data_IF_250881236392
#
_entry.id   IF_250881236392
#
_cell.length_a   1.000
_cell.length_b   1.000
_cell.length_c   1.000
_cell.angle_alpha   90.00
_cell.angle_beta   90.00
_cell.angle_gamma   90.00
#
_symmetry.space_group_name_H-M   'P 1'
#
loop_
_entity.id
_entity.type
_entity.pdbx_description
1 polymer ?
#
# COMPACT_ATOMS: atom_id res chain seq x y z
N UNK A 1 1.63 -6.24 12.71
CA UNK A 1 2.36 -4.74 12.67
C UNK A 1 2.69 -4.12 13.43
N UNK A 2 3.74 -4.35 13.41
CA UNK A 2 4.65 -3.70 15.06
C UNK A 2 4.63 -2.03 14.97
N UNK A 3 4.56 -1.27 13.94
CA UNK A 3 4.46 0.27 14.31
C UNK A 3 3.07 1.08 13.42
N UNK A 4 2.62 0.23 12.82
CA UNK A 4 1.74 0.63 11.94
C UNK A 4 0.17 0.09 12.35
N UNK A 5 -0.76 0.61 11.61
CA UNK A 5 -2.63 0.11 12.23
C UNK A 5 -2.82 0.60 11.26
N UNK A 6 -4.02 0.11 10.70
CA UNK A 6 -5.32 -0.17 9.69
C UNK A 6 -5.84 1.64 9.61
N UNK A 7 -5.24 2.61 8.41
CA UNK A 7 -6.26 3.23 7.78
C UNK A 7 -8.00 2.57 7.44
N UNK A 8 -8.52 3.64 8.56
CA UNK A 8 -10.27 3.30 8.63
C UNK A 8 -11.03 4.66 7.74
N UNK A 9 -10.04 5.50 7.95
CA UNK A 9 -11.30 6.97 7.94
C UNK A 9 -11.22 7.74 6.72
N UNK A 10 -12.79 7.57 6.17
CA UNK A 10 -12.64 8.34 5.03
C UNK A 10 -11.98 9.40 4.37
N UNK A 11 -12.26 10.21 5.93
CA UNK A 11 -11.53 11.53 5.65
C UNK A 11 -9.98 11.56 4.84
N UNK A 12 -9.82 10.70 5.72
CA UNK A 12 -8.04 10.34 5.25
C UNK A 12 -7.62 10.05 4.17
N UNK A 13 -8.62 8.71 3.57
CA UNK A 13 -8.37 8.67 2.00
C UNK A 13 -8.99 9.80 1.01
N UNK A 14 -9.36 10.57 1.59
CA UNK A 14 -9.95 11.82 0.71
C UNK A 14 -8.58 12.54 0.44
N UNK A 15 -8.17 12.92 1.29
CA UNK A 15 -6.91 14.07 1.96
C UNK A 15 -5.69 12.77 0.75
N UNK A 16 -5.45 11.81 1.02
CA UNK A 16 -4.74 10.63 0.53
C UNK A 16 -4.65 10.83 -1.26
N UNK A 17 -6.02 10.86 -1.55
CA UNK A 17 -6.05 10.63 -3.06
C UNK A 17 -6.04 12.06 -3.68
N UNK A 18 -5.94 13.48 -3.17
CA UNK A 18 -5.38 14.47 -3.45
C UNK A 18 -4.33 14.96 -3.91
N UNK A 19 -3.37 13.92 -3.70
CA UNK A 19 -1.77 13.87 -3.31
C UNK A 19 -1.33 13.25 -5.03
N UNK A 20 -0.37 13.62 -4.83
CA UNK A 20 -0.12 12.88 -6.43
C UNK A 20 0.24 11.60 -5.73
N UNK A 21 -0.13 10.35 -6.74
CA UNK A 21 -0.30 8.89 -6.41
C UNK A 21 1.10 8.25 -7.52
N UNK A 22 1.92 7.34 -7.22
CA UNK A 22 2.71 6.49 -8.31
C UNK A 22 2.00 5.30 -8.89
N UNK A 23 1.86 5.34 -9.90
CA UNK A 23 1.29 4.08 -10.27
C UNK A 23 1.98 3.16 -11.05
N UNK A 24 1.87 1.95 -11.13
CA UNK A 24 2.17 0.84 -11.87
C UNK A 24 1.08 -0.04 -12.61
N UNK A 25 1.31 -0.89 -13.57
CA UNK A 25 0.27 -1.74 -14.18
C UNK A 25 -0.67 -2.82 -12.84
N UNK A 26 0.47 -3.16 -11.71
CA UNK A 26 -0.17 -3.50 -10.37
C UNK A 26 -1.09 -2.63 -9.56
N UNK A 27 -0.65 -1.72 -8.94
CA UNK A 27 -0.83 -0.48 -8.10
C UNK A 27 -1.24 0.86 -8.50
N UNK A 28 -1.75 1.48 -7.18
CA UNK A 28 -1.56 3.12 -7.40
C UNK A 28 -1.24 3.23 -5.55
N UNK A 29 -0.21 4.02 -5.30
CA UNK A 29 0.01 4.17 -4.07
C UNK A 29 0.05 5.93 -3.99
N UNK A 30 -0.47 6.28 -2.88
CA UNK A 30 -0.81 7.28 -2.57
C UNK A 30 -0.20 7.27 -0.85
N UNK A 31 0.92 8.31 -0.78
CA UNK A 31 1.85 8.74 0.51
C UNK A 31 1.60 10.29 1.15
N UNK A 32 1.18 10.01 2.62
CA UNK A 32 1.40 11.59 3.50
C UNK A 32 2.32 11.68 4.60
N UNK A 33 2.60 12.42 5.47
CA UNK A 33 3.08 12.09 6.33
C UNK A 33 1.71 12.44 7.40
N UNK A 34 2.08 12.17 8.29
CA UNK A 34 1.08 11.78 9.25
C UNK A 34 1.86 12.68 10.61
N UNK A 35 2.50 13.17 10.89
CA UNK A 35 3.33 13.62 11.71
C UNK A 35 3.30 12.62 13.32
N UNK A 36 3.09 10.93 13.04
CA UNK A 36 3.15 10.37 14.08
C UNK A 36 4.25 9.59 13.63
N UNK A 37 4.73 8.40 15.34
CA UNK A 37 6.00 7.73 14.80
C UNK A 37 5.76 6.33 13.96
N UNK A 38 4.46 6.50 14.07
CA UNK A 38 4.17 4.42 13.54
C UNK A 38 2.81 5.07 11.94
N UNK A 39 3.07 4.31 10.94
CA UNK A 39 1.97 4.17 9.76
C UNK A 39 0.72 3.47 9.97
N UNK A 40 0.14 4.53 8.87
CA UNK A 40 -1.56 3.84 8.66
C UNK A 40 -1.45 3.51 7.27
N UNK A 41 -1.93 2.08 6.99
CA UNK A 41 -2.11 1.42 5.81
C UNK A 41 -3.18 1.56 5.54
N UNK A 42 -3.80 1.80 4.16
CA UNK A 42 -5.28 1.40 3.49
C UNK A 42 -4.92 0.73 2.47
N UNK A 43 -5.64 -0.32 2.26
CA UNK A 43 -5.75 -0.94 0.83
C UNK A 43 -7.25 -0.80 0.37
N UNK A 44 -7.50 -0.20 -1.34
CA UNK A 44 -8.78 -0.40 -1.61
C UNK A 44 -8.51 -0.97 -2.94
N UNK A 45 -9.69 -2.08 -2.97
CA UNK A 45 -9.18 -3.01 -3.75
C UNK A 45 -11.25 -2.97 -4.22
N UNK A 46 -11.44 -2.07 -5.88
CA UNK A 46 -12.50 -1.89 -6.38
C UNK A 46 -13.52 -2.98 -6.54
N UNK A 47 -14.52 -2.78 -6.51
CA UNK A 47 -15.60 -3.58 -7.21
C UNK A 47 -15.61 -4.03 -8.19
N UNK A 48 -15.25 -3.66 -9.32
CA UNK A 48 -14.33 -4.01 -10.90
C UNK A 48 -13.63 -5.09 -10.34
N UNK A 49 -12.44 -5.41 -9.44
CA UNK A 49 -12.10 -6.33 -9.71
C UNK A 49 -12.46 -8.06 -9.05
N UNK A 50 -14.16 -8.36 -9.12
CA UNK A 50 -14.38 -8.93 -9.05
C UNK A 50 -15.40 -9.37 -7.80
N UNK A 51 -15.69 -10.52 -6.97
CA UNK A 51 -16.56 -10.57 -6.18
C UNK A 51 -15.83 -10.52 -5.09
N UNK A 52 -16.53 -10.66 -3.77
CA UNK A 52 -16.03 -10.24 -2.53
C UNK A 52 -14.75 -11.73 -1.87
N UNK A 53 -15.09 -12.84 -2.49
CA UNK A 53 -13.65 -13.55 -2.04
C UNK A 53 -12.32 -13.10 -2.98
N UNK A 54 -12.94 -12.70 -4.03
CA UNK A 54 -11.43 -12.41 -5.00
C UNK A 54 -11.12 -11.14 -4.44
N UNK A 55 -11.81 -10.00 -4.18
CA UNK A 55 -11.29 -8.83 -3.42
C UNK A 55 -10.55 -9.27 -1.97
N UNK A 56 -11.38 -10.08 -1.42
CA UNK A 56 -10.61 -10.43 0.21
C UNK A 56 -9.47 -11.19 -0.10
N UNK A 57 -8.99 -12.02 -0.91
CA UNK A 57 -7.98 -12.65 -1.11
C UNK A 57 -6.68 -11.49 -1.73
N UNK A 58 -7.29 -10.53 -2.65
CA UNK A 58 -6.28 -9.37 -2.94
C UNK A 58 -5.76 -8.85 -1.67
N UNK A 59 -6.76 -8.06 -0.97
CA UNK A 59 -6.37 -7.31 0.48
C UNK A 59 -5.71 -8.40 1.15
N UNK A 60 -6.22 -9.14 1.52
CA UNK A 60 -5.05 -10.31 2.15
C UNK A 60 -3.60 -10.39 1.95
N UNK A 61 -3.09 -10.64 0.65
CA UNK A 61 -2.37 -10.92 -0.05
C UNK A 61 -1.30 -9.29 -0.08
N UNK A 62 -1.88 -8.26 -0.18
CA UNK A 62 -1.07 -6.96 -0.09
C UNK A 62 -0.81 -6.81 1.17
N UNK A 63 -1.82 -7.05 2.04
CA UNK A 63 -1.57 -6.86 3.56
C UNK A 63 -0.29 -7.30 3.97
N UNK A 64 -0.07 -8.78 3.75
CA UNK A 64 0.96 -9.56 3.97
C UNK A 64 2.11 -8.99 3.46
N UNK A 65 2.12 -8.61 2.25
CA UNK A 65 3.50 -7.60 1.43
C UNK A 65 3.82 -6.56 2.24
N UNK A 66 3.10 -6.17 2.89
CA UNK A 66 3.21 -4.70 3.88
C UNK A 66 3.80 -5.30 5.15
N UNK A 67 3.22 -6.26 6.16
CA UNK A 67 3.80 -7.26 7.20
C UNK A 67 5.12 -6.97 6.45
N UNK A 68 5.18 -8.28 5.69
CA UNK A 68 6.51 -8.27 5.51
C UNK A 68 8.11 -7.86 5.32
N UNK A 69 7.32 -6.67 4.55
CA UNK A 69 8.45 -5.36 4.63
C UNK A 69 8.46 -4.36 5.29
N UNK A 70 7.41 -4.41 6.55
CA UNK A 70 7.49 -2.88 7.19
C UNK A 70 8.58 -2.38 7.94
N UNK A 71 9.04 -3.39 8.18
CA UNK A 71 10.71 -2.64 8.70
C UNK A 71 11.71 -1.47 7.91
N UNK A 72 11.13 -1.89 6.18
CA UNK A 72 12.04 -1.23 5.28
C UNK A 72 10.96 0.07 5.16
N UNK A 73 10.15 -0.13 5.73
CA UNK A 73 9.32 1.47 5.51
C UNK A 73 9.73 2.31 6.40
N UNK A 74 9.75 4.00 6.45
CA UNK A 74 9.75 4.40 6.76
C UNK A 74 8.96 4.86 7.74
N UNK A 75 8.81 5.68 8.98
CA UNK A 75 7.92 5.52 9.93
C UNK A 75 7.20 7.09 9.70
N UNK A 76 5.95 7.15 10.51
CA UNK A 76 5.09 8.56 10.23
C UNK A 76 4.67 9.19 8.35
N UNK A 77 4.36 7.64 8.41
CA UNK A 77 3.32 8.01 6.61
C UNK A 77 1.96 7.17 7.25
N UNK A 78 1.20 7.88 6.11
CA UNK A 78 -0.21 7.72 6.15
C UNK A 78 -0.15 6.34 4.69
N UNK A 79 -0.58 5.39 3.79
CA UNK A 79 -0.22 4.74 2.92
C UNK A 79 -1.45 4.45 2.06
N UNK A 80 -1.82 4.79 1.37
CA UNK A 80 -3.08 4.02 0.86
C UNK A 80 -2.65 3.54 -0.70
N UNK A 81 -2.76 1.94 -0.35
CA UNK A 81 -2.96 1.21 -1.90
C UNK A 81 -3.95 1.11 -3.25
N UNK A 82 -3.94 1.30 -3.66
CA UNK A 82 -4.99 0.92 -4.65
C UNK A 82 -4.80 -0.28 -5.41
N UNK A 83 -5.61 -1.14 -5.79
CA UNK A 83 -5.63 -2.55 -6.14
C UNK A 83 -5.70 -2.60 -7.83
N UNK A 84 -5.45 -2.79 -8.78
CA UNK A 84 -5.38 -2.69 -9.80
C UNK A 84 -5.37 -4.05 -11.00
N UNK A 85 -6.68 -4.33 -11.59
CA UNK A 85 -7.19 -5.80 -11.99
C UNK A 85 -6.04 -6.59 -12.23
N UNK A 86 -4.67 -6.33 -12.80
CA UNK A 86 -2.96 -7.12 -12.68
C UNK A 86 -2.95 -7.57 -11.25
N UNK A 87 -4.02 -6.84 -10.47
CA UNK A 87 -3.66 -7.63 -8.70
C UNK A 87 -3.79 -9.34 -8.97
N UNK A 88 -5.08 -9.43 -9.41
CA UNK A 88 -5.59 -11.08 -8.94
C UNK A 88 -5.05 -11.96 -9.64
N UNK A 89 -4.39 -12.16 -10.60
CA UNK A 89 -3.21 -13.47 -11.26
C UNK A 89 -2.19 -13.08 -10.93
N UNK A 90 -1.49 -12.43 -10.52
CA UNK A 90 -0.22 -11.98 -10.14
C UNK A 90 0.17 -12.74 -8.86
N UNK A 91 1.47 -13.45 -9.20
CA UNK A 91 2.18 -13.71 -8.25
C UNK A 91 2.75 -13.21 -6.97
N UNK A 92 3.32 -13.83 -5.81
CA UNK A 92 3.26 -12.80 -4.58
C UNK A 92 4.80 -12.16 -4.55
N UNK A 93 5.53 -12.81 -5.12
CA UNK A 93 7.08 -12.11 -5.74
C UNK A 93 7.00 -10.56 -6.80
N UNK A 94 6.01 -11.02 -7.64
CA UNK A 94 5.74 -9.77 -8.55
C UNK A 94 4.51 -8.17 -7.55
N UNK A 95 3.89 -9.16 -6.97
CA UNK A 95 3.16 -8.32 -6.31
C UNK A 95 4.28 -7.33 -5.36
N UNK A 96 5.20 -7.97 -4.75
CA UNK A 96 5.99 -7.82 -3.60
C UNK A 96 7.00 -6.42 -4.47
N UNK A 97 7.34 -7.08 -5.97
CA UNK A 97 8.35 -5.98 -6.07
C UNK A 97 7.15 -4.54 -6.76
N UNK A 98 6.02 -5.08 -7.33
CA UNK A 98 5.66 -3.74 -7.77
C UNK A 98 5.15 -2.54 -6.25
N UNK A 99 4.44 -3.65 -5.22
CA UNK A 99 4.49 -2.85 -4.36
C UNK A 99 5.73 -1.66 -3.64
N UNK A 100 6.80 -2.68 -3.54
CA UNK A 100 7.93 -1.89 -3.56
C UNK A 100 8.55 -0.81 -4.08
N UNK A 101 8.47 -1.09 -5.51
CA UNK A 101 9.05 0.02 -6.43
C UNK A 101 8.07 1.53 -6.16
N UNK A 102 6.52 1.29 -5.84
CA UNK A 102 6.35 2.30 -5.97
C UNK A 102 6.31 3.31 -4.36
N UNK A 103 6.57 2.43 -3.42
CA UNK A 103 7.39 3.20 -2.26
C UNK A 103 8.36 3.89 -2.29
N UNK A 104 9.54 3.09 -3.06
CA UNK A 104 10.25 3.61 -3.24
C UNK A 104 10.56 5.03 -4.08
N UNK A 105 9.62 5.04 -5.24
CA UNK A 105 9.54 6.26 -6.19
C UNK A 105 8.48 7.15 -5.02
N UNK A 106 7.68 6.98 -4.55
CA UNK A 106 7.31 7.43 -3.46
C UNK A 106 8.13 8.59 -2.04
N UNK A 107 9.53 7.63 -2.04
CA UNK A 107 9.78 8.45 -0.85
C UNK A 107 10.01 7.86 0.40
N UNK A 108 9.45 6.77 0.46
CA UNK A 108 8.53 6.28 1.72
C UNK A 108 9.15 4.97 2.55
N UNK A 109 10.70 4.57 1.51
CA UNK A 109 11.34 3.40 1.70
C UNK A 109 12.59 4.10 2.62
N UNK A 110 13.18 3.10 3.86
CA UNK A 110 14.28 3.70 4.66
C UNK A 110 15.60 2.94 3.27
N UNK A 111 16.89 3.87 3.10
CA UNK A 111 17.72 4.04 2.63
C UNK A 111 18.82 2.72 3.00
N UNK A 112 19.05 1.70 2.31
CA UNK A 112 19.64 0.69 2.53
C UNK A 112 21.24 1.45 2.68
N UNK A 113 21.69 1.75 3.90
CA UNK A 113 23.17 1.84 4.09
C UNK A 113 24.11 1.07 4.31
N UNK A 114 25.02 1.28 3.17
CA UNK A 114 25.78 -0.22 3.09
C UNK A 114 26.98 -0.08 4.04
#
# INVERSE_FOLDING_TARGET
MKFSSALKLNHIFRRLYSTNGHANSYLVLYARRNRTQGNRVGITVGKKLGHAVVRNRVRRRLREVYRLNEARFAPGWDIVVVARSRCIHADFGKLTAAYLSLAEKAGILLSEDI
#
